data_IF_785381810139
#
_entry.id   IF_785381810139
#
_cell.length_a   1.000
_cell.length_b   1.000
_cell.length_c   1.000
_cell.angle_alpha   90.00
_cell.angle_beta   90.00
_cell.angle_gamma   90.00
#
_symmetry.space_group_name_H-M   'P 1'
#
loop_
_entity.id
_entity.type
_entity.pdbx_description
1 polymer ?
#
# COMPACT_ATOMS: atom_id res chain seq x y z
N UNK A 1 -2.23 47.27 26.44
CA UNK A 1 -1.28 45.88 25.82
C UNK A 1 -2.25 44.69 26.63
N UNK A 2 -3.08 44.12 25.47
CA UNK A 2 -4.03 42.98 25.25
C UNK A 2 -3.51 41.99 24.14
N UNK A 3 -2.37 40.54 24.75
CA UNK A 3 -2.38 39.87 23.79
C UNK A 3 -3.67 38.87 23.47
N UNK A 4 -4.24 39.24 22.03
CA UNK A 4 -4.81 38.15 21.59
C UNK A 4 -4.24 36.95 21.61
N UNK A 5 -4.60 35.96 22.52
CA UNK A 5 -4.64 34.61 22.34
C UNK A 5 -5.31 34.23 21.02
N UNK A 6 -4.17 33.24 20.67
CA UNK A 6 -4.26 32.89 19.37
C UNK A 6 -4.90 31.44 19.53
N UNK A 7 -6.20 31.66 19.75
CA UNK A 7 -6.74 29.67 19.97
C UNK A 7 -6.25 29.53 18.88
N UNK A 8 -5.73 28.49 18.58
CA UNK A 8 -5.13 28.09 17.49
C UNK A 8 -6.49 26.77 17.31
N UNK A 9 -7.46 26.81 16.56
CA UNK A 9 -9.02 25.97 16.16
C UNK A 9 -8.48 25.55 15.14
N UNK A 10 -7.70 24.33 15.25
CA UNK A 10 -7.63 22.88 14.40
C UNK A 10 -9.14 22.92 13.69
N UNK A 11 -9.40 24.50 12.60
CA UNK A 11 -10.72 23.61 12.05
C UNK A 11 -10.87 22.56 11.21
N UNK A 12 -11.05 21.66 11.26
CA UNK A 12 -11.02 20.17 10.57
C UNK A 12 -12.01 20.35 9.37
N UNK A 13 -10.97 20.98 8.24
CA UNK A 13 -11.45 21.58 7.03
C UNK A 13 -11.59 20.30 6.33
N UNK A 14 -13.06 19.52 5.62
CA UNK A 14 -13.09 18.02 4.85
C UNK A 14 -11.85 18.39 3.88
N UNK A 15 -11.90 19.37 3.16
CA UNK A 15 -10.79 19.65 2.20
C UNK A 15 -9.45 19.70 2.66
N UNK A 16 -8.69 19.65 3.66
CA UNK A 16 -7.31 20.15 4.06
C UNK A 16 -7.12 18.56 4.57
N UNK A 17 -8.29 18.15 5.60
CA UNK A 17 -8.19 16.25 5.59
C UNK A 17 -7.60 15.65 4.09
N UNK A 18 -8.66 15.64 3.39
CA UNK A 18 -8.84 15.03 1.88
C UNK A 18 -7.53 14.96 1.57
N UNK A 19 -7.32 16.29 1.60
CA UNK A 19 -5.09 16.81 0.71
C UNK A 19 -4.41 15.80 1.33
N UNK A 20 -4.08 15.80 2.94
CA UNK A 20 -3.49 15.25 3.69
C UNK A 20 -3.17 13.82 3.60
N UNK A 21 -4.38 13.24 3.42
CA UNK A 21 -4.62 11.79 3.04
C UNK A 21 -4.10 11.10 1.54
N UNK A 22 -5.03 12.21 0.60
CA UNK A 22 -4.31 11.44 -0.57
C UNK A 22 -2.75 12.02 -1.51
N UNK A 23 -2.20 13.30 -0.64
CA UNK A 23 -0.50 13.61 -0.24
C UNK A 23 0.14 12.20 0.43
N UNK A 24 -0.30 12.29 1.70
CA UNK A 24 0.31 10.49 2.21
C UNK A 24 -0.04 9.26 1.33
N UNK A 25 -0.73 9.20 0.76
CA UNK A 25 -1.23 8.13 0.01
C UNK A 25 -0.28 8.32 -1.33
N UNK A 26 -0.04 9.02 -2.09
CA UNK A 26 0.76 9.51 -2.95
C UNK A 26 2.35 9.19 -2.52
N UNK A 27 2.71 9.73 -1.51
CA UNK A 27 4.12 9.50 -1.16
C UNK A 27 4.44 8.04 -0.33
N UNK A 28 3.47 6.86 0.00
CA UNK A 28 3.59 5.86 0.44
C UNK A 28 3.66 5.03 -0.88
N UNK A 29 3.06 5.72 -1.97
CA UNK A 29 2.80 4.80 -3.19
C UNK A 29 4.08 4.75 -4.03
N UNK A 30 5.30 6.18 -3.60
CA UNK A 30 6.27 6.14 -4.09
C UNK A 30 7.06 5.82 -3.49
N UNK A 31 7.12 5.37 -1.96
CA UNK A 31 7.80 4.95 -1.55
C UNK A 31 7.91 3.35 -1.57
N UNK A 32 6.69 2.92 -2.03
CA UNK A 32 6.06 1.19 -2.38
C UNK A 32 7.17 1.01 -4.24
N UNK A 33 7.06 1.85 -4.30
CA UNK A 33 7.76 1.63 -6.17
C UNK A 33 9.23 1.44 -5.55
N UNK A 34 9.68 2.08 -4.68
CA UNK A 34 11.04 2.58 -4.58
C UNK A 34 11.50 1.13 -4.17
N UNK A 35 10.85 0.69 -3.18
CA UNK A 35 10.91 -0.68 -1.97
C UNK A 35 10.77 -1.76 -2.85
N UNK A 36 9.76 -1.88 -4.13
CA UNK A 36 9.58 -2.95 -5.14
C UNK A 36 10.79 -2.76 -5.57
N UNK A 37 11.85 -1.59 -6.25
CA UNK A 37 12.42 -2.11 -7.41
C UNK A 37 13.86 -2.51 -6.59
N UNK A 38 13.98 -2.54 -4.73
CA UNK A 38 15.06 -2.80 -3.91
C UNK A 38 15.05 -4.41 -4.14
N UNK A 39 13.66 -4.68 -3.53
CA UNK A 39 13.18 -6.07 -3.10
C UNK A 39 13.92 -6.67 -4.68
N UNK A 40 13.60 -6.37 -5.80
CA UNK A 40 13.73 -6.71 -7.03
C UNK A 40 15.34 -6.96 -7.49
N UNK A 41 16.01 -5.88 -7.68
CA UNK A 41 17.64 -5.92 -7.11
C UNK A 41 18.11 -6.64 -6.37
N UNK A 42 17.57 -6.85 -5.08
CA UNK A 42 18.24 -7.91 -3.75
C UNK A 42 18.02 -8.93 -3.97
N UNK A 43 17.42 -9.66 -5.49
CA UNK A 43 16.56 -10.94 -5.38
C UNK A 43 15.88 -11.18 -4.18
N UNK A 44 15.42 -10.44 -3.47
CA UNK A 44 14.46 -10.58 -1.95
C UNK A 44 12.65 -10.90 -1.93
N UNK A 45 12.34 -10.83 -3.53
CA UNK A 45 11.08 -11.26 -3.66
C UNK A 45 10.18 -12.61 -3.16
N UNK A 46 11.16 -13.37 -2.85
CA UNK A 46 10.71 -14.76 -1.76
C UNK A 46 11.73 -15.26 -0.82
N UNK A 47 12.38 -14.07 0.18
CA UNK A 47 12.34 -13.93 1.50
C UNK A 47 11.11 -13.99 1.93
N UNK A 48 10.04 -13.51 2.18
CA UNK A 48 8.71 -14.36 2.88
C UNK A 48 8.27 -15.02 2.25
N UNK A 49 8.21 -16.44 2.04
CA UNK A 49 7.03 -17.69 1.42
C UNK A 49 5.65 -17.24 1.64
N UNK A 50 5.10 -17.20 2.93
CA UNK A 50 3.80 -17.03 3.67
C UNK A 50 3.41 -15.16 3.28
N UNK A 51 1.79 -15.65 3.34
CA UNK A 51 1.08 -14.29 3.53
C UNK A 51 -0.05 -14.33 4.40
N UNK A 52 -0.53 -13.97 5.16
CA UNK A 52 -0.04 -12.39 5.79
C UNK A 52 1.22 -12.77 6.67
N UNK A 53 1.28 -13.66 7.07
CA UNK A 53 2.36 -13.66 7.55
C UNK A 53 3.91 -13.95 7.14
N UNK A 54 4.76 -12.93 7.50
CA UNK A 54 6.30 -13.82 6.95
C UNK A 54 7.05 -15.02 7.95
N UNK A 55 7.76 -15.71 7.29
CA UNK A 55 8.03 -17.03 7.87
C UNK A 55 7.41 -17.89 9.44
N UNK A 56 6.14 -17.96 8.63
CA UNK A 56 5.64 -17.85 10.22
C UNK A 56 5.29 -17.14 11.32
N UNK A 57 5.83 -15.87 10.83
CA UNK A 57 5.62 -14.74 12.52
C UNK A 57 4.91 -13.73 11.47
N UNK A 58 4.48 -12.58 12.24
CA UNK A 58 3.80 -11.38 12.07
C UNK A 58 4.91 -9.87 12.19
N UNK A 59 5.71 -10.00 12.80
CA UNK A 59 7.17 -9.27 13.12
C UNK A 59 8.64 -10.60 12.68
N UNK A 60 8.76 -10.69 11.38
CA UNK A 60 9.98 -11.84 11.08
C UNK A 60 11.51 -10.92 12.04
N UNK A 61 12.27 -11.88 11.93
CA UNK A 61 13.65 -11.35 12.50
C UNK A 61 14.39 -11.00 11.10
N UNK A 62 14.47 -9.26 11.54
CA UNK A 62 15.07 -8.38 10.91
C UNK A 62 16.60 -8.65 10.70
N UNK A 63 17.15 -9.42 11.04
CA UNK A 63 19.05 -9.75 11.09
C UNK A 63 18.97 -10.00 9.85
N UNK A 64 17.76 -10.35 9.05
CA UNK A 64 18.50 -11.02 7.35
C UNK A 64 18.36 -9.56 6.54
N UNK A 65 18.74 -8.83 6.26
CA UNK A 65 18.31 -7.39 5.36
C UNK A 65 17.41 -7.89 4.00
N UNK A 66 17.33 -9.35 3.25
CA UNK A 66 16.56 -9.27 2.34
C UNK A 66 14.84 -10.03 3.24
N UNK A 67 15.14 -9.95 4.13
CA UNK A 67 13.39 -10.23 4.62
C UNK A 67 13.63 -9.06 5.12
N UNK A 68 13.73 -7.62 5.92
CA UNK A 68 13.90 -6.95 6.25
C UNK A 68 12.95 -6.08 4.93
N UNK A 69 13.86 -5.85 4.07
CA UNK A 69 13.23 -5.30 2.94
C UNK A 69 11.67 -5.67 2.41
N UNK A 70 12.21 -6.98 2.13
CA UNK A 70 10.35 -7.43 1.74
C UNK A 70 9.75 -7.37 2.67
N UNK A 71 9.58 -7.54 3.58
CA UNK A 71 8.63 -6.92 4.86
C UNK A 71 8.26 -5.23 5.18
N UNK A 72 9.62 -4.52 4.67
CA UNK A 72 9.20 -2.72 4.28
C UNK A 72 8.68 -2.89 3.58
N UNK A 73 8.82 -3.45 2.00
CA UNK A 73 7.82 -2.82 1.31
C UNK A 73 6.56 -3.63 1.45
N UNK A 74 5.91 -4.68 2.12
CA UNK A 74 4.90 -5.35 2.24
C UNK A 74 3.99 -4.26 2.98
N UNK A 75 4.67 -3.70 4.64
CA UNK A 75 4.43 -2.69 5.13
C UNK A 75 3.86 -1.60 4.59
N UNK A 76 4.29 -0.94 3.64
CA UNK A 76 4.24 0.21 3.24
C UNK A 76 3.04 0.62 2.20
N UNK A 77 3.52 -1.26 1.27
CA UNK A 77 2.24 -1.31 0.57
C UNK A 77 1.08 -1.40 1.13
N UNK A 78 0.79 -2.07 2.29
CA UNK A 78 -0.41 -2.55 3.20
C UNK A 78 -1.05 -0.79 3.52
N UNK A 79 -0.15 0.13 3.47
CA UNK A 79 -0.46 1.28 3.96
C UNK A 79 -1.00 2.52 2.79
N UNK A 80 -0.16 2.03 1.98
CA UNK A 80 -0.61 2.82 0.52
C UNK A 80 -2.21 2.13 0.35
N UNK A 81 -2.23 1.41 0.46
CA UNK A 81 -3.76 0.32 0.36
C UNK A 81 -4.74 0.82 1.20
N UNK A 82 -4.73 0.80 2.21
CA UNK A 82 -5.42 1.69 2.95
C UNK A 82 -5.98 3.46 2.70
N UNK A 83 -4.27 4.05 2.41
CA UNK A 83 -5.01 5.22 2.66
C UNK A 83 -5.39 5.41 1.20
N UNK A 84 -5.33 4.73 0.23
CA UNK A 84 -5.90 4.97 -1.48
C UNK A 84 -7.60 4.78 -0.84
N UNK A 85 -7.89 3.50 -0.58
CA UNK A 85 -9.14 3.35 -0.07
C UNK A 85 -9.92 4.33 0.97
N UNK A 86 -9.38 4.91 1.55
CA UNK A 86 -9.62 6.00 2.76
C UNK A 86 -10.02 7.20 1.84
N UNK A 87 -9.16 7.51 0.72
CA UNK A 87 -9.74 8.38 -0.40
C UNK A 87 -10.65 8.58 -1.15
N UNK A 88 -10.80 6.75 -1.57
CA UNK A 88 -12.09 6.88 -2.18
C UNK A 88 -13.14 7.01 -1.25
N UNK A 89 -12.95 6.62 -0.12
CA UNK A 89 -14.43 6.44 0.53
C UNK A 89 -14.89 8.02 1.35
N UNK A 90 -13.51 8.91 1.35
CA UNK A 90 -14.12 10.17 1.18
C UNK A 90 -14.13 10.64 -0.21
N UNK A 91 -13.83 10.48 -0.99
CA UNK A 91 -13.99 11.47 -1.82
C UNK A 91 -15.70 10.85 -2.40
N UNK A 92 -16.20 9.47 -2.21
CA UNK A 92 -17.65 8.73 -2.22
C UNK A 92 -18.66 9.63 -0.92
N UNK A 93 -18.13 9.99 -0.29
CA UNK A 93 -18.79 10.50 1.14
C UNK A 93 -18.81 11.91 0.94
N UNK A 94 -17.78 12.86 0.86
CA UNK A 94 -17.73 14.21 0.77
C UNK A 94 -17.88 15.03 -0.68
N UNK A 95 -17.64 14.58 -1.48
CA UNK A 95 -17.42 14.80 -3.36
C UNK A 95 -18.31 14.55 -3.90
N UNK A 96 -19.20 13.97 -3.91
CA UNK A 96 -20.18 13.02 -4.75
C UNK A 96 -20.62 13.83 -5.92
N UNK A 97 -20.58 15.37 -6.17
CA UNK A 97 -21.26 16.19 -6.92
C UNK A 97 -19.85 16.50 -7.87
N UNK A 98 -18.43 15.75 -7.22
CA UNK A 98 -17.28 16.62 -8.37
C UNK A 98 -17.03 15.07 -8.94
N UNK A 99 -17.44 14.59 -9.88
CA UNK A 99 -17.32 13.61 -10.84
C UNK A 99 -15.89 13.12 -10.94
N UNK A 100 -15.27 14.16 -11.77
CA UNK A 100 -13.27 14.15 -11.59
C UNK A 100 -13.09 13.67 -10.45
N UNK A 101 -13.48 14.26 -9.52
CA UNK A 101 -12.50 13.44 -8.12
C UNK A 101 -12.75 12.13 -7.61
N UNK A 102 -13.78 11.62 -8.10
CA UNK A 102 -14.96 10.82 -7.72
C UNK A 102 -13.99 9.58 -8.89
N UNK A 103 -14.31 9.94 -10.32
CA UNK A 103 -13.36 9.06 -11.62
C UNK A 103 -12.25 8.66 -11.04
N UNK A 104 -11.38 9.83 -10.24
CA UNK A 104 -9.34 9.62 -10.30
C UNK A 104 -9.53 8.77 -9.55
N UNK A 105 -10.01 8.74 -8.05
CA UNK A 105 -10.33 7.80 -6.87
C UNK A 105 -10.79 6.63 -7.15
N UNK A 106 -11.84 6.28 -8.31
CA UNK A 106 -12.05 5.58 -8.86
C UNK A 106 -11.12 4.24 -9.48
N UNK A 107 -10.45 5.58 -10.44
CA UNK A 107 -9.44 4.56 -11.20
C UNK A 107 -7.69 4.41 -10.47
N UNK A 108 -7.64 5.03 -9.59
CA UNK A 108 -6.54 4.60 -8.43
C UNK A 108 -6.63 3.71 -7.29
N UNK A 109 -8.35 3.33 -7.40
CA UNK A 109 -8.72 1.73 -6.32
C UNK A 109 -8.59 0.81 -7.49
N UNK A 110 -9.03 1.25 -9.11
CA UNK A 110 -8.84 0.27 -10.12
C UNK A 110 -7.63 -0.86 -10.29
N UNK A 111 -6.47 0.61 -10.53
CA UNK A 111 -5.13 0.30 -10.36
C UNK A 111 -5.08 -0.63 -9.29
N UNK A 112 -5.08 -0.51 -7.84
CA UNK A 112 -4.49 -0.69 -6.76
C UNK A 112 -4.88 -2.39 -6.71
N UNK A 113 -6.42 -2.49 -6.89
CA UNK A 113 -6.94 -4.13 -7.50
C UNK A 113 -5.88 -4.86 -8.39
N UNK A 114 -5.54 -4.04 -9.49
CA UNK A 114 -5.06 -5.08 -10.63
C UNK A 114 -3.81 -5.34 -10.22
N UNK A 115 -2.98 -4.45 -9.40
CA UNK A 115 -1.43 -4.94 -8.90
C UNK A 115 -1.47 -5.82 -7.79
N UNK A 116 -2.75 -5.83 -6.84
CA UNK A 116 -2.75 -7.16 -5.84
C UNK A 116 -3.53 -8.22 -6.74
N UNK A 117 -4.02 -8.64 -7.73
CA UNK A 117 -4.73 -9.39 -8.78
C UNK A 117 -3.20 -9.84 -9.13
N UNK A 118 -2.59 -8.90 -9.69
CA UNK A 118 -0.92 -8.93 -10.60
C UNK A 118 -0.29 -10.04 -9.54
N UNK A 119 -0.40 -9.16 -8.32
CA UNK A 119 0.87 -10.43 -7.55
C UNK A 119 0.21 -11.56 -7.39
N UNK A 120 -1.13 -11.94 -6.80
CA UNK A 120 -1.25 -13.54 -6.60
C UNK A 120 -1.32 -14.04 -7.97
N UNK A 121 -2.09 -13.57 -8.91
CA UNK A 121 -1.42 -14.40 -9.94
C UNK A 121 -0.21 -14.78 -10.75
N UNK A 122 0.77 -13.68 -10.32
CA UNK A 122 1.98 -14.32 -10.82
C UNK A 122 2.57 -15.18 -9.66
N UNK A 123 1.96 -15.19 -8.13
CA UNK A 123 2.41 -15.94 -7.11
C UNK A 123 1.84 -17.43 -6.93
N UNK A 124 0.66 -17.71 -7.55
CA UNK A 124 0.20 -18.79 -7.73
C UNK A 124 1.11 -19.51 -9.14
N UNK A 125 1.34 -20.64 -8.98
CA UNK A 125 1.53 -21.77 -10.36
C UNK A 125 0.07 -21.56 -10.38
N UNK A 126 -0.08 -21.27 -12.10
CA UNK A 126 -0.86 -21.65 -12.93
C UNK A 126 -1.85 -23.40 -12.69
N UNK A 127 -2.96 -23.24 -12.33
CA UNK A 127 -3.35 -24.53 -11.77
C UNK A 127 -3.59 -25.59 -12.51
N UNK A 128 -1.92 -26.21 -13.02
CA UNK A 128 -1.95 -26.75 -14.25
C UNK A 128 -0.80 -27.64 -14.31
N UNK A 129 0.54 -26.54 -13.35
CA UNK A 129 1.82 -27.44 -13.46
C UNK A 129 2.22 -28.46 -12.29
N UNK A 130 2.00 -29.46 -12.42
CA UNK A 130 2.32 -30.97 -11.30
C UNK A 130 3.85 -30.93 -11.62
N UNK A 131 4.54 -30.00 -10.97
CA UNK A 131 5.74 -30.34 -11.34
C UNK A 131 5.82 -31.93 -10.55
N UNK A 132 6.67 -32.85 -11.55
CA UNK A 132 7.28 -34.23 -11.05
C UNK A 132 8.38 -34.38 -10.16
N UNK A 133 8.23 -34.59 -9.01
CA UNK A 133 9.21 -35.02 -8.27
C UNK A 133 10.53 -35.73 -8.94
N UNK A 134 11.35 -35.56 -9.25
CA UNK A 134 12.38 -36.89 -9.54
C UNK A 134 12.50 -37.32 -8.59
N UNK A 135 12.33 -38.59 -8.43
CA UNK A 135 13.10 -39.60 -7.72
C UNK A 135 13.98 -39.91 -8.01
N UNK A 136 15.20 -39.63 -6.76
CA UNK A 136 16.55 -40.17 -7.07
C UNK A 136 17.27 -39.94 -5.83
#
# INVERSE_FOLDING_TARGET
MGSRGSGLRVRFDRRRFYQVVAVLAAACAYATIVLGGTVRGMDAGLACTDWPLCNGSVVPDLGNPRVAVEYAHRLVAAVTSLSILLTMVLALLWYRAELRLVLLSKVAFGILVAQVVALFALRLPPMGVASPRPIG
#
